data_IF_271085451128
#
_entry.id   IF_271085451128
#
_cell.length_a   1.000
_cell.length_b   1.000
_cell.length_c   1.000
_cell.angle_alpha   90.00
_cell.angle_beta   90.00
_cell.angle_gamma   90.00
#
_symmetry.space_group_name_H-M   'P 1'
#
loop_
_entity.id
_entity.type
_entity.pdbx_description
1 polymer ?
#
# COMPACT_ATOMS: atom_id res chain seq x y z
N UNK A 1 -7.07 17.21 4.95
CA UNK A 1 -5.83 16.66 4.38
C UNK A 1 -6.23 15.32 3.33
N UNK A 2 -5.19 14.82 2.83
CA UNK A 2 -5.46 13.57 1.76
C UNK A 2 -4.33 12.93 1.67
N UNK A 3 -4.06 11.68 2.06
CA UNK A 3 -2.96 10.35 1.87
C UNK A 3 -3.95 9.25 1.37
N UNK A 4 -2.46 9.53 0.05
CA UNK A 4 -3.51 8.26 -0.77
C UNK A 4 -2.44 7.05 -0.80
N UNK A 5 -2.40 5.85 -0.43
CA UNK A 5 -1.08 4.84 -0.32
C UNK A 5 -1.80 3.39 -0.97
N UNK A 6 -0.80 2.75 -1.61
CA UNK A 6 -1.20 1.62 -2.22
C UNK A 6 -1.19 -0.14 -1.31
N UNK A 7 -1.99 -0.55 -1.18
CA UNK A 7 -2.74 -1.57 -0.29
C UNK A 7 -1.73 -2.87 -0.18
N UNK A 8 -0.84 -2.61 0.95
CA UNK A 8 -0.09 -3.94 0.77
C UNK A 8 -0.48 -5.34 0.54
N UNK A 9 -2.15 -5.34 0.71
CA UNK A 9 -2.60 -7.00 0.59
C UNK A 9 -3.05 -6.84 -0.60
N UNK A 10 -3.13 -5.88 -1.43
CA UNK A 10 -3.45 -6.37 -2.71
C UNK A 10 -2.50 -6.96 -3.71
N UNK A 11 -2.96 -8.09 -4.39
CA UNK A 11 -2.00 -9.26 -4.70
C UNK A 11 -0.89 -9.21 -6.10
N UNK A 12 -0.98 -8.09 -6.73
CA UNK A 12 -0.13 -7.68 -7.77
C UNK A 12 0.21 -6.05 -7.43
N UNK A 13 1.51 -6.32 -7.78
CA UNK A 13 2.50 -5.01 -7.49
C UNK A 13 2.28 -4.11 -8.61
N UNK A 14 2.02 -2.54 -8.58
CA UNK A 14 1.52 -1.83 -9.87
C UNK A 14 2.62 -1.44 -10.83
N UNK A 15 3.77 -1.34 -9.57
CA UNK A 15 5.27 -0.52 -10.09
C UNK A 15 5.84 -1.98 -11.46
N UNK A 16 5.61 -2.86 -10.61
CA UNK A 16 6.53 -4.97 -11.56
C UNK A 16 5.19 -5.17 -12.87
N UNK A 17 4.42 -4.98 -12.17
CA UNK A 17 2.62 -5.39 -12.64
C UNK A 17 2.72 -7.52 -12.09
N UNK A 18 3.64 -7.65 -11.39
CA UNK A 18 4.10 -9.12 -11.03
C UNK A 18 3.23 -9.32 -10.26
N UNK A 19 2.83 -10.23 -9.91
CA UNK A 19 1.45 -11.03 -9.07
C UNK A 19 2.12 -11.58 -7.74
N UNK A 20 1.94 -11.08 -6.53
CA UNK A 20 2.55 -11.56 -5.41
C UNK A 20 4.25 -11.15 -5.30
N UNK A 21 4.76 -10.36 -5.45
CA UNK A 21 6.02 -9.93 -5.50
C UNK A 21 6.51 -9.14 -4.58
N UNK A 22 5.56 -8.67 -3.72
CA UNK A 22 5.87 -7.94 -2.64
C UNK A 22 5.98 -8.56 -1.29
N UNK A 23 4.97 -10.26 -1.14
CA UNK A 23 4.87 -10.96 -0.05
C UNK A 23 6.61 -11.25 -0.14
N UNK A 24 7.28 -11.60 -1.20
CA UNK A 24 8.01 -12.75 -1.04
C UNK A 24 9.36 -11.94 0.03
N UNK A 25 9.72 -12.78 -0.01
CA UNK A 25 10.99 -12.23 1.02
C UNK A 25 11.91 -11.90 -0.15
N UNK A 26 13.27 -10.74 -0.09
CA UNK A 26 14.35 -10.18 -0.41
C UNK A 26 14.81 -11.66 -1.18
N UNK A 27 14.94 -12.59 -0.19
CA UNK A 27 16.13 -13.84 -1.51
C UNK A 27 15.52 -14.38 -2.42
N UNK A 28 14.28 -14.31 -2.47
CA UNK A 28 13.20 -14.81 -3.78
C UNK A 28 13.22 -13.41 -4.32
N UNK A 29 12.63 -12.56 -4.38
CA UNK A 29 11.90 -11.43 -4.84
C UNK A 29 12.96 -10.48 -5.76
N UNK A 30 14.58 -10.27 -5.04
CA UNK A 30 15.13 -9.84 -5.65
C UNK A 30 15.81 -10.81 -7.37
N UNK A 31 15.59 -11.92 -7.40
CA UNK A 31 16.53 -12.50 -8.48
C UNK A 31 15.16 -11.89 -9.68
N UNK A 32 14.09 -12.72 -9.14
CA UNK A 32 12.67 -12.48 -9.80
C UNK A 32 12.82 -11.25 -10.36
N UNK A 33 12.97 -9.59 -9.58
CA UNK A 33 12.83 -8.65 -10.37
C UNK A 33 14.05 -8.52 -11.20
N UNK A 34 15.06 -9.50 -11.03
CA UNK A 34 16.40 -9.09 -11.85
C UNK A 34 15.76 -9.66 -13.42
N UNK A 35 15.26 -10.91 -13.21
CA UNK A 35 14.60 -11.52 -14.31
C UNK A 35 13.57 -11.01 -14.94
N UNK A 36 12.68 -10.02 -14.43
CA UNK A 36 11.86 -9.16 -14.76
C UNK A 36 12.36 -8.09 -15.80
N UNK A 37 13.78 -8.00 -15.65
CA UNK A 37 14.17 -6.51 -16.09
C UNK A 37 13.83 -5.62 -15.01
N UNK A 38 13.30 -6.10 -13.72
CA UNK A 38 12.88 -4.95 -13.08
C UNK A 38 13.78 -4.68 -11.87
N UNK A 39 14.85 -4.93 -12.01
CA UNK A 39 16.13 -4.59 -10.68
C UNK A 39 16.16 -3.29 -10.11
N UNK A 40 15.13 -2.24 -10.39
CA UNK A 40 15.67 -0.98 -10.11
C UNK A 40 14.88 -0.86 -8.67
N UNK A 41 13.72 -1.70 -8.66
CA UNK A 41 12.75 -1.98 -7.31
C UNK A 41 12.97 -3.16 -6.57
N UNK A 42 14.20 -4.00 -6.98
CA UNK A 42 15.09 -4.95 -6.06
C UNK A 42 15.86 -4.19 -4.83
N UNK A 43 15.43 -2.88 -4.44
CA UNK A 43 15.62 -2.19 -3.64
C UNK A 43 15.17 -2.39 -2.08
N UNK A 44 15.40 -2.31 -1.29
CA UNK A 44 14.95 -2.41 0.13
C UNK A 44 14.33 -0.93 0.68
N UNK A 45 14.39 -0.07 0.14
CA UNK A 45 13.84 1.19 0.45
C UNK A 45 12.45 1.03 -0.49
N UNK A 46 12.78 0.05 -1.24
CA UNK A 46 11.36 0.21 -2.42
C UNK A 46 10.27 -0.85 -2.16
N UNK A 47 9.26 -0.65 -2.37
CA UNK A 47 7.67 -1.40 -2.27
C UNK A 47 7.41 -2.08 -1.27
N UNK A 48 7.51 -0.73 -0.07
CA UNK A 48 6.58 -0.74 1.06
C UNK A 48 5.07 -0.16 0.98
N UNK A 49 4.23 -1.15 1.02
CA UNK A 49 3.25 -0.82 0.67
C UNK A 49 2.64 -0.82 2.20
N UNK A 50 1.57 -0.21 2.65
CA UNK A 50 1.15 -0.05 3.83
C UNK A 50 -0.39 -0.96 3.80
N UNK A 51 -0.56 -1.99 5.20
CA UNK A 51 -2.09 -2.35 5.42
C UNK A 51 -2.94 -0.99 6.03
N UNK A 52 -4.34 -1.49 6.16
CA UNK A 52 -5.06 -0.22 6.68
C UNK A 52 -4.84 -0.25 7.98
N UNK A 53 -4.30 -1.00 8.61
CA UNK A 53 -3.81 -0.61 10.41
C UNK A 53 -2.38 -0.33 10.36
N UNK A 54 -1.27 -0.87 9.23
CA UNK A 54 -0.03 0.46 9.47
C UNK A 54 -0.29 1.49 9.10
N UNK A 55 -1.12 1.85 7.86
CA UNK A 55 -1.33 3.36 7.63
C UNK A 55 -2.29 4.57 8.72
N UNK A 56 -3.26 3.74 9.22
CA UNK A 56 -3.49 4.68 10.49
C UNK A 56 -2.74 4.66 11.95
N UNK A 57 -2.20 3.70 11.95
CA UNK A 57 -1.01 3.95 13.02
C UNK A 57 0.16 4.95 12.89
N UNK A 58 0.21 5.72 11.56
CA UNK A 58 1.15 6.37 11.43
C UNK A 58 0.39 7.99 11.50
N UNK A 59 -0.65 7.85 12.13
CA UNK A 59 -1.78 8.75 12.68
C UNK A 59 -1.80 9.21 14.17
N UNK A 60 -1.47 10.84 15.00
CA UNK A 60 -1.86 10.54 16.15
C UNK A 60 -3.01 9.67 16.43
N UNK A 61 -3.45 9.08 17.84
CA UNK A 61 -4.63 8.14 18.34
C UNK A 61 -5.85 9.38 18.45
N UNK A 62 -5.92 10.34 18.56
CA UNK A 62 -6.93 11.94 18.41
C UNK A 62 -6.79 11.93 17.95
N UNK A 63 -6.06 12.26 16.10
CA UNK A 63 -6.57 12.73 14.73
C UNK A 63 -7.98 12.11 14.88
N UNK A 64 -8.33 13.21 13.94
CA UNK A 64 -9.46 12.72 13.21
C UNK A 64 -8.79 12.68 11.53
N UNK A 65 -9.27 11.20 11.25
CA UNK A 65 -9.08 10.48 9.88
C UNK A 65 -10.41 10.09 9.69
N UNK A 66 -10.49 9.83 8.45
CA UNK A 66 -11.31 8.49 7.79
C UNK A 66 -10.41 7.96 6.80
N UNK A 67 -10.68 6.39 6.97
CA UNK A 67 -9.78 5.34 6.09
C UNK A 67 -11.08 4.98 5.01
N UNK A 68 -10.93 5.60 3.74
CA UNK A 68 -11.12 4.92 2.49
C UNK A 68 -10.95 3.91 2.03
N UNK A 69 -11.62 3.04 1.45
CA UNK A 69 -10.70 2.02 0.33
C UNK A 69 -11.86 2.39 -0.71
N UNK A 70 -10.54 2.35 -1.71
CA UNK A 70 -10.86 2.26 -3.08
C UNK A 70 -10.59 0.71 -3.96
N UNK A 71 -11.45 0.31 -4.47
CA UNK A 71 -12.07 -1.05 -4.90
C UNK A 71 -11.98 -1.42 -6.17
N UNK A 72 -11.49 -2.44 -6.99
CA UNK A 72 -11.32 -2.78 -8.45
C UNK A 72 -11.71 -4.35 -8.18
N UNK A 73 -12.81 -4.49 -9.09
CA UNK A 73 -13.49 -6.26 -8.97
C UNK A 73 -13.44 -6.36 -7.30
N UNK A 74 -13.95 -5.80 -6.49
CA UNK A 74 -14.13 -6.60 -5.22
C UNK A 74 -12.40 -6.53 -4.35
N UNK A 75 -11.32 -6.22 -5.02
CA UNK A 75 -10.25 -6.02 -4.13
C UNK A 75 -9.72 -4.49 -3.87
N UNK A 76 -9.17 -4.29 -2.37
CA UNK A 76 -8.73 -2.63 -2.34
C UNK A 76 -7.24 -2.55 -2.84
N UNK A 77 -7.42 -1.66 -3.82
CA UNK A 77 -6.20 -1.52 -4.27
C UNK A 77 -5.42 -0.25 -3.76
N UNK A 78 -6.45 0.33 -3.42
CA UNK A 78 -5.98 1.56 -2.98
C UNK A 78 -6.38 2.18 -1.67
N UNK A 79 -5.60 2.52 -0.50
CA UNK A 79 -5.91 3.31 0.88
C UNK A 79 -5.94 4.36 0.97
N UNK A 80 -6.94 5.34 0.84
CA UNK A 80 -6.94 6.69 1.30
C UNK A 80 -6.93 6.92 2.56
N UNK A 81 -6.55 7.88 3.23
CA UNK A 81 -6.82 8.68 4.84
C UNK A 81 -6.92 10.05 4.35
N UNK A 82 -8.44 10.77 4.83
CA UNK A 82 -9.12 11.66 4.73
C UNK A 82 -9.00 12.40 6.26
N UNK A 83 -8.32 13.49 6.13
CA UNK A 83 -8.72 14.57 7.27
C UNK A 83 -9.41 15.88 7.09
N UNK A 84 -10.81 15.70 7.50
CA UNK A 84 -10.79 17.30 7.98
C UNK A 84 -11.85 17.33 9.36
N UNK A 85 -11.99 19.38 9.74
CA UNK A 85 -12.93 19.50 10.42
C UNK A 85 -13.80 18.42 10.83
N UNK A 86 -13.95 17.57 12.09
CA UNK A 86 -15.17 17.32 12.70
C UNK A 86 -15.95 17.08 11.90
N UNK A 87 -16.31 15.66 11.53
CA UNK A 87 -17.51 15.01 11.13
C UNK A 87 -17.44 13.25 11.79
N UNK A 88 -17.82 13.56 13.13
CA UNK A 88 -18.20 12.15 13.91
C UNK A 88 -19.39 11.65 13.32
N UNK A 89 -20.31 11.87 12.48
CA UNK A 89 -21.62 11.09 12.82
C UNK A 89 -21.65 11.48 11.31
N UNK A 90 -21.29 11.10 10.09
CA UNK A 90 -22.15 10.61 8.88
C UNK A 90 -22.13 9.36 7.63
#
# INVERSE_FOLDING_TARGET
MFIATRNARFPIDPHTLLPFIHWLSPKLRYPLLRLFRQGRWAREDMLNPLSAGELLSLFPRDANVRLVRQRLFGLTIVLIVVSGPGDKDA
#
